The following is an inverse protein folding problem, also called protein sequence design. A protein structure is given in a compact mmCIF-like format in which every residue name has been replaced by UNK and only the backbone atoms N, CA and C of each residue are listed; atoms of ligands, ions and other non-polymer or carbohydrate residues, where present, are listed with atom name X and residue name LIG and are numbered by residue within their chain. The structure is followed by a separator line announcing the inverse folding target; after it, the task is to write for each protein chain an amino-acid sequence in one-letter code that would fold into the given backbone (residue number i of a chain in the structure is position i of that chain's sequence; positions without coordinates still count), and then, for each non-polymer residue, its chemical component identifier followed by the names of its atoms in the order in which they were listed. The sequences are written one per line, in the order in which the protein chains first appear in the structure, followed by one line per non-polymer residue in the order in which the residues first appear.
data_IF_177785394368
#
_entry.id   IF_177785394368
#
_cell.length_a   1.000
_cell.length_b   1.000
_cell.length_c   1.000
_cell.angle_alpha   90.00
_cell.angle_beta   90.00
_cell.angle_gamma   90.00
#
_symmetry.space_group_name_H-M   'P 1'
#
loop_
_entity.id
_entity.type
_entity.pdbx_description
1 polymer ?
#
# COMPACT_ATOMS: atom_id res chain seq x y z
N UNK A 1 14.77 2.40 -7.36
CA UNK A 1 14.66 3.53 -7.33
C UNK A 1 15.80 4.72 -7.01
N UNK A 2 16.21 5.40 -7.88
CA UNK A 2 17.18 6.41 -7.24
C UNK A 2 16.89 7.24 -6.26
N UNK A 3 17.94 7.16 -5.04
CA UNK A 3 17.41 7.76 -4.01
C UNK A 3 17.21 7.12 -2.81
N UNK A 4 16.80 5.58 -3.22
CA UNK A 4 16.28 4.23 -2.42
C UNK A 4 17.30 3.25 -2.19
N UNK A 5 18.18 3.44 -2.71
CA UNK A 5 19.17 2.25 -2.90
C UNK A 5 19.50 1.56 -1.75
N UNK A 6 19.68 2.43 -0.48
CA UNK A 6 19.71 2.03 0.93
C UNK A 6 19.23 1.45 1.57
N UNK A 7 19.40 0.41 2.12
CA UNK A 7 18.16 0.03 3.08
C UNK A 7 18.23 1.03 4.05
N UNK A 8 17.11 1.06 5.24
CA UNK A 8 16.92 2.10 6.40
C UNK A 8 16.88 0.98 7.85
N UNK A 9 16.86 1.26 8.49
CA UNK A 9 16.26 0.61 10.10
C UNK A 9 15.46 1.07 10.18
N UNK A 10 14.26 0.11 11.06
CA UNK A 10 13.14 0.26 11.22
C UNK A 10 13.10 -0.09 13.08
N UNK A 11 12.14 0.96 13.45
CA UNK A 11 11.84 0.68 14.47
C UNK A 11 10.33 -0.29 14.80
N UNK A 12 10.75 -1.54 15.32
CA UNK A 12 9.22 -2.42 15.63
C UNK A 12 8.48 -2.04 17.14
N UNK A 13 7.42 -1.78 16.85
CA UNK A 13 6.67 -2.00 18.33
C UNK A 13 6.55 -3.29 18.91
N UNK A 14 8.00 -3.59 18.86
CA UNK A 14 8.53 -4.72 19.65
C UNK A 14 9.65 -4.85 20.80
N UNK A 15 9.21 -5.20 21.89
CA UNK A 15 10.47 -5.22 23.10
C UNK A 15 11.66 -5.90 22.64
N UNK A 16 12.79 -5.09 22.66
CA UNK A 16 14.31 -5.66 22.03
C UNK A 16 14.14 -7.37 22.73
N UNK A 17 14.72 -8.36 22.12
CA UNK A 17 14.60 -9.72 22.61
C UNK A 17 13.64 -10.44 22.35
N UNK A 18 12.61 -10.21 22.08
CA UNK A 18 11.14 -10.91 21.88
C UNK A 18 10.21 -11.46 20.66
N UNK A 19 11.50 -11.06 19.45
CA UNK A 19 11.80 -11.28 17.97
C UNK A 19 12.84 -12.80 18.07
N UNK A 20 11.94 -13.99 17.97
CA UNK A 20 13.11 -15.10 18.26
C UNK A 20 14.24 -15.31 16.61
N UNK A 21 14.59 -16.18 16.62
CA UNK A 21 15.67 -16.72 15.36
C UNK A 21 14.61 -17.01 13.96
N UNK A 22 15.34 -16.97 12.96
CA UNK A 22 14.06 -17.10 11.78
C UNK A 22 12.95 -16.12 12.03
N UNK A 23 13.30 -14.50 11.87
CA UNK A 23 12.71 -13.63 12.57
C UNK A 23 11.32 -14.01 12.52
N UNK A 24 10.79 -14.21 14.17
CA UNK A 24 9.53 -14.89 14.44
C UNK A 24 9.16 -14.06 15.79
N UNK A 25 7.71 -13.51 15.74
CA UNK A 25 6.86 -13.49 16.60
C UNK A 25 6.01 -14.48 17.23
N UNK A 26 4.82 -13.68 18.49
CA UNK A 26 3.09 -14.00 18.33
C UNK A 26 2.84 -14.47 16.96
N UNK A 27 2.96 -14.01 15.66
CA UNK A 27 2.08 -14.00 14.85
C UNK A 27 2.45 -13.74 13.66
N UNK A 28 3.80 -13.93 13.35
CA UNK A 28 4.54 -13.59 12.03
C UNK A 28 5.87 -14.15 12.05
N UNK A 29 5.79 -15.57 10.98
CA UNK A 29 7.36 -16.16 11.37
C UNK A 29 7.42 -16.17 9.79
N UNK A 30 9.20 -16.01 9.27
CA UNK A 30 9.81 -16.00 8.50
C UNK A 30 9.97 -17.72 8.09
N UNK A 31 9.88 -17.81 6.98
CA UNK A 31 10.02 -19.36 5.90
C UNK A 31 10.99 -18.86 5.02
N UNK A 32 12.66 -18.96 5.23
CA UNK A 32 13.29 -18.88 4.40
C UNK A 32 14.08 -20.31 3.72
N UNK A 33 13.00 -20.92 2.53
CA UNK A 33 12.48 -21.64 1.95
C UNK A 33 13.63 -22.23 0.88
N UNK A 34 14.67 -23.60 0.67
CA UNK A 34 15.29 -23.62 -0.03
C UNK A 34 13.86 -24.29 -1.44
N UNK A 35 14.90 -24.29 -2.51
CA UNK A 35 14.06 -25.00 -3.86
C UNK A 35 12.59 -24.88 -3.51
N UNK A 36 11.84 -24.18 -2.94
CA UNK A 36 10.42 -23.87 -2.55
C UNK A 36 9.90 -23.53 -3.97
N UNK A 37 8.68 -24.59 -4.83
CA UNK A 37 7.79 -24.09 -5.49
C UNK A 37 6.71 -23.06 -4.75
N UNK A 38 6.17 -22.08 -5.78
CA UNK A 38 5.00 -21.09 -4.96
C UNK A 38 3.66 -22.15 -4.29
N UNK A 39 3.11 -21.76 -3.75
CA UNK A 39 1.81 -22.85 -2.73
C UNK A 39 0.76 -23.22 -4.16
N UNK A 40 0.40 -21.80 -4.79
CA UNK A 40 -0.53 -22.27 -5.65
C UNK A 40 -0.08 -21.97 -7.49
N UNK A 41 -0.60 -22.65 -8.01
CA UNK A 41 -0.62 -21.97 -9.62
C UNK A 41 -0.84 -20.75 -10.08
N UNK A 42 -0.15 -19.81 -10.49
CA UNK A 42 -0.69 -18.53 -10.69
C UNK A 42 -1.74 -18.13 -12.11
N UNK A 43 -1.65 -19.45 -12.69
CA UNK A 43 -2.20 -19.34 -13.97
C UNK A 43 -3.64 -19.93 -14.08
N UNK A 44 -3.68 -20.76 -13.28
CA UNK A 44 -4.91 -22.15 -12.75
C UNK A 44 -5.56 -21.58 -11.38
N UNK A 45 -4.30 -21.41 -11.01
CA UNK A 45 -4.66 -20.47 -9.43
C UNK A 45 -5.01 -22.03 -8.55
N UNK A 46 -4.74 -23.42 -8.65
CA UNK A 46 -5.03 -24.21 -7.93
C UNK A 46 -3.53 -24.73 -6.91
N UNK A 47 -3.64 -25.20 -5.88
CA UNK A 47 -3.14 -25.23 -4.68
C UNK A 47 -1.59 -26.71 -5.57
N UNK A 48 -0.58 -25.96 -5.74
CA UNK A 48 0.57 -26.75 -6.24
C UNK A 48 0.95 -28.00 -5.06
N UNK A 49 0.20 -27.20 -3.52
CA UNK A 49 0.79 -27.83 -2.26
C UNK A 49 0.23 -26.96 -1.32
N UNK A 50 -0.46 -27.40 -0.12
CA UNK A 50 -0.89 -26.52 0.57
C UNK A 50 -0.18 -26.02 1.87
N UNK A 51 0.09 -24.63 2.43
CA UNK A 51 0.33 -24.42 3.53
C UNK A 51 -0.53 -24.69 4.57
N UNK A 52 0.46 -25.09 5.91
CA UNK A 52 2.03 -24.40 6.08
C UNK A 52 3.22 -25.08 5.48
N UNK A 53 4.00 -24.64 5.57
CA UNK A 53 5.41 -24.75 5.19
C UNK A 53 5.49 -25.68 5.71
N UNK A 54 5.68 -27.18 4.95
CA UNK A 54 6.31 -28.60 6.01
C UNK A 54 7.57 -28.36 6.63
N UNK A 55 7.32 -28.96 8.09
CA UNK A 55 8.57 -28.86 8.79
C UNK A 55 9.76 -29.57 8.22
N UNK A 56 9.68 -31.07 7.94
CA UNK A 56 10.50 -31.75 6.81
C UNK A 56 11.57 -31.16 6.23
N UNK A 57 10.96 -29.87 5.28
CA UNK A 57 11.23 -29.17 4.03
C UNK A 57 12.31 -28.54 3.91
N UNK A 58 13.87 -28.51 3.20
CA UNK A 58 14.56 -28.02 3.37
C UNK A 58 14.46 -25.89 3.64
N UNK A 59 15.61 -25.66 4.12
CA UNK A 59 15.36 -24.06 4.60
C UNK A 59 16.21 -23.88 5.29
N UNK A 60 16.60 -22.59 4.95
CA UNK A 60 18.39 -21.92 5.50
C UNK A 60 18.00 -22.30 6.86
N UNK A 61 19.16 -22.06 7.25
CA UNK A 61 19.65 -22.12 9.51
C UNK A 61 18.90 -20.66 9.88
N UNK A 62 17.98 -20.49 10.37
CA UNK A 62 17.53 -19.58 11.28
C UNK A 62 18.08 -18.07 11.86
N UNK A 63 18.00 -17.07 11.03
CA UNK A 63 18.70 -15.88 11.11
C UNK A 63 18.38 -15.54 12.89
N UNK A 64 19.73 -15.20 13.70
CA UNK A 64 19.53 -15.08 15.29
C UNK A 64 19.33 -13.58 15.35
N UNK A 65 19.05 -13.03 16.41
CA UNK A 65 19.32 -11.27 16.84
C UNK A 65 20.81 -11.20 17.74
N UNK A 66 21.26 -10.31 17.38
CA UNK A 66 22.34 -9.76 18.23
C UNK A 66 22.47 -10.04 19.57
N UNK A 67 23.16 -9.99 20.43
CA UNK A 67 23.25 -9.99 21.99
C UNK A 67 22.18 -8.95 22.59
N UNK A 68 21.73 -7.73 21.88
CA UNK A 68 20.81 -7.03 22.45
C UNK A 68 19.26 -7.13 21.90
N UNK A 69 19.00 -8.22 21.11
CA UNK A 69 17.81 -8.53 20.60
C UNK A 69 17.30 -8.34 19.05
N UNK A 70 18.42 -7.65 18.22
CA UNK A 70 18.08 -7.06 16.83
C UNK A 70 18.73 -7.37 16.02
N UNK A 71 18.05 -7.07 14.44
CA UNK A 71 18.33 -7.54 13.73
C UNK A 71 19.45 -6.50 12.47
N UNK A 72 19.89 -5.78 13.36
CA UNK A 72 20.66 -4.57 12.24
C UNK A 72 21.99 -4.78 12.02
N UNK A 73 22.49 -5.99 12.48
CA UNK A 73 23.70 -6.64 11.82
C UNK A 73 24.12 -7.27 10.65
N UNK A 74 22.61 -7.44 9.66
CA UNK A 74 22.50 -8.39 9.10
C UNK A 74 23.01 -7.19 7.27
N UNK A 75 23.81 -8.04 7.25
CA UNK A 75 24.65 -7.71 5.36
C UNK A 75 23.42 -7.26 4.12
N UNK A 76 22.81 -6.15 3.96
CA UNK A 76 22.42 -6.06 2.53
C UNK A 76 22.62 -7.15 1.54
N UNK A 77 22.11 -7.35 0.16
CA UNK A 77 22.34 -8.62 -0.37
C UNK A 77 22.75 -10.28 -0.03
N UNK A 78 22.70 -10.10 1.05
CA UNK A 78 22.39 -11.62 1.67
C UNK A 78 20.75 -12.17 1.66
N UNK A 79 20.82 -13.29 1.83
CA UNK A 79 19.40 -13.84 2.38
C UNK A 79 18.80 -13.76 4.14
N UNK A 80 20.24 -13.73 4.53
CA UNK A 80 20.13 -13.13 5.99
C UNK A 80 19.17 -12.24 6.39
N UNK A 81 19.72 -11.20 5.14
CA UNK A 81 19.23 -9.56 5.14
C UNK A 81 17.30 -9.92 4.17
N UNK A 82 17.52 -10.62 3.45
CA UNK A 82 16.33 -10.97 2.95
C UNK A 82 15.33 -11.00 4.36
N UNK A 83 15.63 -12.17 4.81
CA UNK A 83 14.75 -12.77 5.89
C UNK A 83 14.09 -11.74 6.69
N UNK A 84 15.27 -10.98 7.07
CA UNK A 84 15.33 -10.13 8.44
C UNK A 84 14.39 -8.61 7.76
N UNK A 85 14.43 -8.10 6.67
CA UNK A 85 13.64 -7.63 5.89
C UNK A 85 12.58 -7.25 5.61
N UNK A 86 11.95 -8.51 5.01
CA UNK A 86 10.80 -9.32 5.19
C UNK A 86 9.95 -8.63 6.47
N UNK A 87 10.22 -9.23 7.50
CA UNK A 87 10.05 -9.46 9.08
C UNK A 87 9.78 -8.22 9.41
N UNK A 88 10.71 -7.43 9.15
CA UNK A 88 10.95 -6.18 9.62
C UNK A 88 9.82 -5.03 8.69
N UNK A 89 9.48 -5.10 7.38
CA UNK A 89 8.68 -4.68 6.43
C UNK A 89 7.13 -4.98 6.95
N UNK A 90 6.97 -6.47 6.79
CA UNK A 90 5.42 -6.64 7.80
C UNK A 90 4.96 -6.74 8.59
N UNK A 91 6.05 -6.43 10.05
CA UNK A 91 5.65 -6.29 10.95
C UNK A 91 5.49 -4.55 11.06
N UNK A 92 6.19 -3.71 10.67
CA UNK A 92 6.14 -2.17 10.43
C UNK A 92 4.63 -1.98 9.94
N UNK A 93 4.32 -2.01 8.43
CA UNK A 93 2.77 -2.35 8.10
C UNK A 93 1.98 -2.54 9.05
N UNK A 94 1.71 -3.71 9.76
CA UNK A 94 1.07 -4.08 10.69
C UNK A 94 0.85 -3.00 11.60
N UNK A 95 2.50 -2.39 12.32
CA UNK A 95 2.61 -1.49 13.27
C UNK A 95 1.48 -0.35 12.97
N UNK A 96 1.94 0.23 11.82
CA UNK A 96 1.42 1.65 11.00
C UNK A 96 -0.77 1.18 11.30
N UNK A 97 -0.55 0.21 10.36
CA UNK A 97 -1.98 -0.01 10.04
C UNK A 97 -3.19 -0.18 11.24
N UNK A 98 -2.39 -0.68 12.38
CA UNK A 98 -3.11 -0.78 13.52
C UNK A 98 -3.38 0.00 14.66
N UNK A 99 -2.14 0.84 14.57
CA UNK A 99 -2.76 2.27 14.93
C UNK A 99 -3.71 3.08 14.64
N UNK A 100 -4.05 3.03 12.94
CA UNK A 100 -5.49 3.43 12.59
C UNK A 100 -6.41 3.23 12.91
N UNK A 101 -6.68 1.20 12.78
CA UNK A 101 -7.59 0.89 13.00
C UNK A 101 -7.93 0.82 14.32
N UNK A 102 -6.44 1.34 15.40
CA UNK A 102 -7.38 1.46 16.77
C UNK A 102 -7.55 -0.69 16.99
N UNK A 103 -6.99 -0.89 16.51
CA UNK A 103 -7.04 -2.37 17.36
C UNK A 103 -5.88 -3.13 16.74
N UNK A 104 -5.52 -4.85 17.94
CA UNK A 104 -4.45 -5.49 16.80
C UNK A 104 -5.60 -6.72 15.62
N UNK A 105 -5.40 -6.61 14.73
CA UNK A 105 -5.61 -7.52 13.84
C UNK A 105 -5.07 -8.62 14.30
N UNK A 106 -6.46 -9.21 13.58
CA UNK A 106 -6.50 -10.79 13.64
C UNK A 106 -6.27 -11.44 12.25
N UNK A 107 -4.73 -11.87 11.74
CA UNK A 107 -4.72 -12.67 10.47
C UNK A 107 -5.46 -13.42 10.38
N UNK A 108 -6.01 -13.92 9.03
CA UNK A 108 -6.52 -15.26 8.51
C UNK A 108 -5.88 -16.29 8.15
N UNK A 109 -5.38 -17.35 8.84
CA UNK A 109 -4.42 -18.62 8.74
C UNK A 109 -4.96 -19.77 8.06
N UNK A 110 -4.40 -20.39 7.65
CA UNK A 110 -5.22 -21.91 7.45
C UNK A 110 -5.24 -23.18 8.50
N UNK A 111 -5.82 -23.53 8.06
CA UNK A 111 -6.17 -24.95 9.17
C UNK A 111 -4.66 -25.59 9.18
N UNK A 112 -4.09 -25.72 10.51
CA UNK A 112 -3.26 -26.19 11.05
C UNK A 112 -1.96 -25.28 10.99
N UNK A 113 -2.11 -23.69 10.36
CA UNK A 113 -0.98 -23.01 11.06
C UNK A 113 -1.56 -22.23 12.19
N UNK A 114 -0.38 -21.68 12.63
CA UNK A 114 -0.20 -21.17 13.75
C UNK A 114 -0.15 -19.64 13.96
N UNK A 115 1.41 -19.21 13.12
CA UNK A 115 1.65 -18.07 12.36
C UNK A 115 1.49 -17.97 11.26
N UNK A 116 1.21 -16.37 10.54
CA UNK A 116 1.37 -16.29 9.52
C UNK A 116 2.70 -16.43 8.80
N UNK A 117 2.46 -16.85 7.62
CA UNK A 117 3.74 -17.20 6.74
C UNK A 117 4.84 -15.96 5.89
N UNK A 118 5.71 -16.03 6.10
CA UNK A 118 6.56 -14.94 5.41
C UNK A 118 7.91 -15.63 4.78
N UNK A 119 7.64 -15.91 3.18
CA UNK A 119 8.42 -16.06 2.16
C UNK A 119 9.00 -15.82 1.55
N UNK A 120 9.96 -15.02 1.66
CA UNK A 120 11.15 -13.92 1.29
C UNK A 120 11.61 -14.30 -0.41
N UNK A 121 12.17 -15.89 -0.53
CA UNK A 121 13.06 -15.96 -1.76
C UNK A 121 12.28 -17.36 -2.50
N UNK A 122 11.13 -16.91 -3.39
CA UNK A 122 10.74 -17.85 -3.75
C UNK A 122 11.02 -17.94 -5.49
N UNK A 123 11.87 -18.55 -6.11
CA UNK A 123 12.90 -18.09 -7.06
C UNK A 123 11.66 -18.80 -8.12
N UNK A 124 11.28 -19.87 -8.10
CA UNK A 124 9.81 -20.04 -9.17
C UNK A 124 8.66 -19.43 -9.00
N UNK A 125 8.80 -18.27 -8.31
CA UNK A 125 7.28 -17.76 -8.10
C UNK A 125 7.93 -16.39 -9.37
N UNK A 126 9.22 -16.23 -9.89
CA UNK A 126 9.80 -15.74 -10.83
C UNK A 126 9.63 -14.23 -10.50
N UNK A 127 9.33 -13.27 -11.25
CA UNK A 127 8.70 -11.47 -11.12
C UNK A 127 7.44 -11.53 -10.57
N UNK A 128 6.84 -11.59 -9.72
CA UNK A 128 6.41 -11.31 -9.14
C UNK A 128 6.55 -11.82 -7.60
N UNK A 129 4.99 -11.44 -6.76
CA UNK A 129 4.94 -11.50 -5.13
C UNK A 129 3.20 -11.91 -4.83
N UNK A 130 3.09 -12.93 -3.99
CA UNK A 130 1.38 -13.30 -4.12
C UNK A 130 1.57 -13.71 -2.90
N UNK A 131 0.40 -13.42 -2.40
CA UNK A 131 -0.81 -13.65 -1.03
C UNK A 131 -1.91 -14.36 -1.05
N UNK A 132 -1.46 -15.87 -0.87
CA UNK A 132 -2.83 -16.04 -0.14
C UNK A 132 -3.16 -16.55 0.76
N UNK A 133 -4.32 -16.80 1.64
CA UNK A 133 -4.52 -17.14 2.71
C UNK A 133 -3.41 -17.75 4.34
N UNK A 134 -3.25 -17.20 4.94
CA UNK A 134 -2.22 -17.34 6.12
C UNK A 134 -0.86 -17.17 5.69
N UNK A 135 -0.49 -16.49 4.61
CA UNK A 135 0.92 -16.51 3.34
C UNK A 135 1.08 -15.54 3.13
N UNK A 136 2.58 -15.48 2.73
CA UNK A 136 3.31 -14.19 1.06
C UNK A 136 4.29 -14.83 0.81
N UNK A 137 4.09 -14.80 -0.36
CA UNK A 137 5.78 -15.42 -0.65
C UNK A 137 6.44 -14.25 -2.23
N UNK A 138 7.44 -14.25 -2.14
CA UNK A 138 8.22 -12.87 -3.56
C UNK A 138 9.39 -13.65 -3.94
N UNK A 139 8.79 -13.19 -5.26
CA UNK A 139 10.28 -13.48 -6.18
C UNK A 139 11.08 -12.58 -6.48
N UNK A 140 11.55 -12.48 -7.41
CA UNK A 140 12.76 -11.60 -7.61
C UNK A 140 12.08 -10.80 -8.93
N UNK A 141 12.62 -9.62 -8.57
CA UNK A 141 12.57 -8.43 -9.88
C UNK A 141 13.01 -9.10 -11.10
N UNK A 142 13.03 -8.76 -12.24
CA UNK A 142 13.56 -8.81 -13.76
C UNK A 142 14.94 -8.22 -14.15
N UNK A 143 15.61 -7.63 -12.78
CA UNK A 143 16.56 -6.21 -12.76
C UNK A 143 18.04 -7.37 -13.04
N UNK A 144 18.98 -7.08 -13.27
CA UNK A 144 20.49 -7.29 -13.58
C UNK A 144 21.27 -6.48 -12.48
N UNK A 145 21.67 -6.89 -10.91
CA UNK A 145 20.96 -8.23 -10.74
C UNK A 145 19.88 -8.39 -9.66
N UNK A 146 19.35 -9.86 -10.58
CA UNK A 146 17.92 -9.90 -9.45
C UNK A 146 17.76 -9.40 -8.03
N UNK A 147 16.55 -8.93 -8.07
CA UNK A 147 16.26 -8.18 -7.06
C UNK A 147 15.39 -8.49 -6.09
N UNK A 148 15.17 -9.57 -4.78
CA UNK A 148 14.33 -9.80 -4.14
C UNK A 148 12.85 -8.80 -3.92
N UNK A 149 11.74 -9.29 -4.64
CA UNK A 149 10.82 -8.10 -4.22
C UNK A 149 10.34 -7.84 -2.26
N UNK A 150 11.11 -9.14 -2.00
CA UNK A 150 10.84 -8.89 -0.14
C UNK A 150 11.85 -7.75 0.78
N UNK A 151 12.73 -7.21 -0.36
CA UNK A 151 13.26 -6.39 0.35
C UNK A 151 12.42 -4.78 -0.10
N UNK A 152 11.91 -5.22 -0.78
CA UNK A 152 11.17 -3.51 -1.16
C UNK A 152 9.85 -3.68 -0.03
N UNK A 153 9.77 -2.16 0.55
CA UNK A 153 9.30 -1.75 1.34
C UNK A 153 7.55 -2.17 0.60
N UNK A 154 7.20 -1.19 -0.28
CA UNK A 154 6.10 -1.04 -1.12
C UNK A 154 5.43 -2.31 -1.72
N UNK A 155 6.36 -2.95 -2.07
CA UNK A 155 5.92 -4.56 -2.55
C UNK A 155 5.46 -5.44 -1.31
N UNK A 156 6.29 -5.36 -0.03
CA UNK A 156 5.86 -6.08 0.89
C UNK A 156 4.64 -5.28 1.82
N UNK A 157 4.32 -4.08 1.82
CA UNK A 157 3.18 -3.42 2.64
C UNK A 157 2.17 -3.59 1.53
N UNK A 158 2.02 -3.91 -0.30
CA UNK A 158 0.65 -3.84 -0.48
C UNK A 158 0.56 -5.35 -0.69
N UNK A 159 1.43 -6.82 0.48
CA UNK A 159 0.66 -7.94 -0.03
C UNK A 159 0.23 -8.18 1.23
N UNK A 160 1.29 -7.63 2.33
CA UNK A 160 0.45 -7.47 3.67
C UNK A 160 -0.90 -6.87 3.34
N UNK A 161 -1.03 -5.59 2.65
CA UNK A 161 -2.21 -4.67 2.64
C UNK A 161 -3.44 -5.66 2.59
N UNK A 162 -3.07 -6.91 1.54
CA UNK A 162 -4.43 -7.95 1.53
C UNK A 162 -4.95 -8.55 2.70
N UNK A 163 -4.07 -8.87 3.78
CA UNK A 163 -4.28 -9.68 4.75
C UNK A 163 -4.99 -8.61 5.46
N UNK A 164 -4.61 -7.51 5.89
CA UNK A 164 -5.28 -6.41 6.70
C UNK A 164 -6.87 -5.86 6.03
N UNK A 165 -7.01 -6.13 4.50
CA UNK A 165 -8.26 -5.89 4.27
C UNK A 165 -9.09 -7.30 4.11
N UNK A 166 -8.38 -8.23 3.85
CA UNK A 166 -9.12 -9.69 4.64
C UNK A 166 -9.84 -9.34 5.41
N UNK A 167 -8.81 -9.03 6.68
CA UNK A 167 -9.16 -9.04 8.39
C UNK A 167 -9.60 -7.90 9.03
N UNK A 168 -10.29 -6.94 7.79
CA UNK A 168 -10.94 -5.61 8.68
C UNK A 168 -12.25 -5.51 7.19
N UNK A 169 -12.29 -5.88 6.44
CA UNK A 169 -13.50 -5.76 5.42
C UNK A 169 -14.38 -7.24 4.87
N UNK A 170 -13.51 -8.35 4.96
CA UNK A 170 -13.94 -9.92 4.86
C UNK A 170 -12.97 -10.30 3.83
N UNK A 171 -13.45 -11.61 3.34
CA UNK A 171 -13.17 -12.32 2.33
C UNK A 171 -13.94 -11.60 0.96
N UNK A 172 -13.52 -12.24 -0.40
CA UNK A 172 -13.86 -11.78 -1.22
C UNK A 172 -15.40 -12.54 -1.58
N UNK A 173 -16.76 -12.06 -2.25
CA UNK A 173 -17.64 -12.98 -2.43
C UNK A 173 -17.40 -14.13 -3.42
N UNK A 174 -18.42 -14.91 -3.43
CA UNK A 174 -18.28 -15.97 -4.33
C UNK A 174 -19.31 -15.44 -5.63
N UNK A 175 -19.98 -14.16 -5.74
CA UNK A 175 -21.09 -13.88 -6.10
C UNK A 175 -20.79 -13.08 -7.56
N UNK A 176 -21.49 -12.47 -8.25
CA UNK A 176 -21.54 -11.34 -9.15
C UNK A 176 -20.67 -9.94 -8.61
N UNK A 177 -20.81 -9.84 -7.06
CA UNK A 177 -20.16 -8.47 -6.52
C UNK A 177 -18.02 -9.08 -6.75
N UNK A 178 -17.88 -10.11 -6.55
CA UNK A 178 -16.52 -10.39 -6.42
C UNK A 178 -15.54 -10.12 -7.17
N UNK A 179 -15.88 -9.28 -8.64
CA UNK A 179 -15.06 -8.53 -9.37
C UNK A 179 -14.45 -7.54 -8.74
N UNK A 180 -15.73 -6.41 -8.83
CA UNK A 180 -15.02 -4.94 -8.25
C UNK A 180 -15.08 -5.30 -6.54
N UNK A 181 -14.94 -6.11 -5.85
CA UNK A 181 -14.65 -6.19 -4.61
C UNK A 181 -12.98 -6.49 -4.53
N UNK A 182 -12.70 -7.60 -5.73
CA UNK A 182 -11.07 -7.97 -6.03
C UNK A 182 -10.60 -6.68 -6.72
N UNK A 183 -11.12 -5.65 -7.36
CA UNK A 183 -10.59 -4.52 -8.01
C UNK A 183 -9.97 -3.48 -6.59
N UNK A 184 -11.46 -3.48 -5.93
CA UNK A 184 -10.98 -2.97 -4.71
C UNK A 184 -10.19 -3.13 -3.75
N UNK A 185 -9.87 -4.69 -3.59
CA UNK A 185 -9.23 -4.95 -2.38
C UNK A 185 -7.36 -4.71 -3.16
N UNK A 186 -7.13 -4.93 -4.46
CA UNK A 186 -6.42 -4.83 -5.29
C UNK A 186 -5.54 -2.70 -4.87
N UNK A 187 -6.98 -2.15 -5.45
CA UNK A 187 -6.48 -0.56 -5.02
C UNK A 187 -6.08 -0.02 -3.62
N UNK A 188 -7.01 -1.02 -2.22
CA UNK A 188 -6.61 -0.67 -1.62
C UNK A 188 -5.25 -1.17 -0.74
N UNK A 189 -4.81 -2.08 -1.28
CA UNK A 189 -3.18 -2.85 -1.31
C UNK A 189 -2.19 -1.58 -1.40
N UNK A 190 -2.42 -0.98 -2.50
CA UNK A 190 -1.71 0.02 -3.16
C UNK A 190 -1.87 1.24 -2.05
N UNK A 191 -3.54 1.71 -1.87
CA UNK A 191 -3.25 2.50 -0.72
C UNK A 191 -2.70 2.26 1.01
N UNK A 192 -2.38 1.02 1.23
CA UNK A 192 -2.01 0.30 2.08
C UNK A 192 -0.49 0.98 2.07
N UNK A 193 0.05 0.62 1.17
CA UNK A 193 1.49 0.32 1.03
C UNK A 193 2.22 1.89 0.56
N UNK A 194 0.93 2.86 -0.05
CA UNK A 194 0.87 4.80 -0.08
C UNK A 194 1.50 4.71 1.67
N UNK A 195 0.30 5.18 2.20
CA UNK A 195 0.21 5.36 3.97
C UNK A 195 1.59 4.75 4.39
N UNK A 196 1.88 3.46 4.39
CA UNK A 196 2.80 3.34 5.20
C UNK A 196 3.98 3.82 4.61
N UNK A 197 4.52 3.95 2.68
CA UNK A 197 5.83 4.90 2.93
C UNK A 197 5.91 6.11 2.96
N UNK A 198 4.65 6.39 3.53
CA UNK A 198 4.60 8.19 3.74
C UNK A 198 4.83 8.48 5.14
N UNK A 199 4.87 7.24 6.23
CA UNK A 199 5.35 7.68 7.44
C UNK A 199 7.06 7.28 7.61
N UNK A 200 7.57 6.91 6.26
CA UNK A 200 8.69 7.49 6.18
C UNK A 200 9.75 8.81 5.87
N UNK A 201 10.28 9.65 7.06
CA UNK A 201 10.50 10.99 6.34
C UNK A 201 11.70 10.76 5.05
N UNK A 202 12.67 9.82 5.45
CA UNK A 202 13.19 10.37 3.91
C UNK A 202 12.39 9.91 2.23
N UNK A 203 11.17 9.64 2.52
CA UNK A 203 10.23 9.13 1.23
C UNK A 203 9.35 10.90 1.66
N UNK A 204 8.83 10.82 1.76
CA UNK A 204 8.43 12.71 2.44
C UNK A 204 9.80 13.55 1.55
N UNK A 205 10.55 13.66 2.33
CA UNK A 205 11.72 14.53 2.28
C UNK A 205 11.96 14.63 0.59
N UNK A 206 12.41 13.03 0.01
CA UNK A 206 12.07 13.03 -1.64
C UNK A 206 11.44 13.50 -2.24
N UNK A 207 10.17 13.15 -1.90
CA UNK A 207 8.81 13.13 -2.91
C UNK A 207 8.76 14.71 -2.77
N UNK A 208 9.03 15.55 -1.95
CA UNK A 208 8.66 17.07 -1.47
C UNK A 208 10.24 17.96 -2.49
N UNK A 209 11.42 17.42 -2.17
CA UNK A 209 12.45 17.74 -2.68
C UNK A 209 12.28 17.74 -4.78
N UNK A 210 11.78 16.38 -5.28
CA UNK A 210 11.41 15.79 -6.38
C UNK A 210 9.99 17.12 -6.65
N UNK A 211 8.90 16.94 -6.52
CA UNK A 211 8.04 17.90 -6.45
C UNK A 211 8.08 19.03 -6.21
N UNK A 212 8.84 20.04 -5.59
CA UNK A 212 8.84 21.00 -5.36
C UNK A 212 7.54 21.49 -4.22
N UNK A 213 7.12 20.21 -3.63
CA UNK A 213 5.78 20.63 -3.02
C UNK A 213 4.91 20.78 -3.15
N UNK A 214 4.41 20.43 -4.89
CA UNK A 214 3.34 20.40 -5.60
C UNK A 214 3.18 18.20 -6.06
N UNK A 215 2.13 18.10 -5.23
CA UNK A 215 1.77 16.50 -5.53
C UNK A 215 1.00 15.92 -6.84
N UNK A 216 0.25 16.93 -7.19
CA UNK A 216 -0.50 16.22 -8.44
C UNK A 216 0.43 16.47 -9.44
N UNK A 217 1.15 15.30 -9.91
CA UNK A 217 2.41 14.98 -10.88
C UNK A 217 2.53 13.73 -11.11
N UNK A 218 3.24 12.96 -11.58
CA UNK A 218 3.58 11.86 -11.53
C UNK A 218 4.88 11.88 -10.38
N UNK A 219 5.06 11.10 -9.44
CA UNK A 219 6.35 11.33 -8.21
C UNK A 219 5.98 10.07 -7.86
N UNK A 220 6.84 9.45 -6.70
CA UNK A 220 6.67 8.32 -6.20
C UNK A 220 5.71 8.40 -5.44
N UNK A 221 4.92 8.85 -4.65
CA UNK A 221 3.38 8.38 -4.08
C UNK A 221 2.92 7.91 -5.30
N UNK A 222 2.67 9.07 -6.40
CA UNK A 222 1.97 8.31 -7.25
C UNK A 222 2.02 7.12 -8.23
N UNK A 223 3.42 6.47 -8.26
CA UNK A 223 3.96 5.83 -8.42
C UNK A 223 4.21 3.95 -7.88
N UNK A 224 3.50 3.70 -6.70
CA UNK A 224 3.47 2.87 -5.75
C UNK A 224 2.83 1.75 -5.98
N UNK A 225 3.54 0.55 -6.14
CA UNK A 225 2.90 -0.96 -7.04
C UNK A 225 3.77 -0.75 -8.53
N UNK A 226 4.14 0.11 -9.11
CA UNK A 226 4.45 0.28 -10.06
C UNK A 226 5.49 -1.01 -10.53
N UNK A 227 6.54 -1.39 -9.71
CA UNK A 227 7.38 -2.40 -9.82
C UNK A 227 6.88 -4.15 -10.40
N UNK A 228 5.66 -4.37 -10.10
CA UNK A 228 4.97 -5.10 -9.57
C UNK A 228 4.58 -5.88 -11.32
N UNK A 229 4.63 -5.03 -12.54
CA UNK A 229 3.64 -5.69 -13.51
C UNK A 229 4.60 -6.31 -14.27
N UNK A 230 4.89 -7.84 -14.09
CA UNK A 230 5.46 -8.47 -15.37
C UNK A 230 4.47 -9.43 -15.52
N UNK A 231 3.28 -9.53 -15.06
CA UNK A 231 2.13 -10.54 -15.51
C UNK A 231 1.27 -10.10 -16.98
N UNK A 232 1.85 -9.25 -17.66
CA UNK A 232 0.93 -8.52 -18.31
C UNK A 232 1.84 -8.28 -19.62
N UNK A 233 3.28 -8.78 -19.34
CA UNK A 233 3.98 -8.44 -21.10
C UNK A 233 4.17 -7.13 -21.19
N UNK A 234 3.73 -5.82 -20.88
CA UNK A 234 3.61 -4.64 -21.11
C UNK A 234 3.84 -3.59 -19.74
N UNK A 235 5.05 -2.70 -20.28
CA UNK A 235 5.62 -1.91 -19.24
C UNK A 235 4.16 -0.73 -19.19
N UNK A 236 2.54 -1.22 -18.83
CA UNK A 236 2.12 0.11 -18.30
C UNK A 236 2.45 0.75 -16.58
N UNK A 237 3.17 0.99 -15.98
CA UNK A 237 3.15 1.73 -14.68
C UNK A 237 1.85 1.98 -14.05
N UNK A 238 1.38 1.38 -13.02
CA UNK A 238 0.35 1.39 -12.36
C UNK A 238 -0.03 2.82 -11.82
N UNK A 239 0.47 4.23 -12.48
CA UNK A 239 0.26 4.89 -11.49
C UNK A 239 -1.11 5.31 -11.22
N UNK A 240 -0.89 5.62 -9.99
CA UNK A 240 -2.43 7.02 -9.30
C UNK A 240 -2.97 7.52 -9.42
N UNK A 241 -1.91 8.28 -10.02
CA UNK A 241 -1.50 9.79 -10.78
C UNK A 241 -2.27 9.66 -12.36
N UNK A 242 -3.86 9.57 -12.32
CA UNK A 242 -4.17 9.44 -14.12
C UNK A 242 -5.60 9.71 -14.15
N UNK A 243 -6.25 10.12 -15.14
CA UNK A 243 -7.80 11.08 -15.61
C UNK A 243 -8.72 9.57 -15.60
N UNK A 244 -8.31 8.27 -15.60
CA UNK A 244 -9.50 7.37 -16.32
C UNK A 244 -10.01 6.94 -15.33
N UNK A 245 -11.08 7.05 -16.04
CA UNK A 245 -13.24 7.33 -14.83
C UNK A 245 -13.45 5.39 -15.54
N UNK A 246 -14.72 5.00 -14.94
CA UNK A 246 -15.05 3.40 -14.72
C UNK A 246 -15.38 3.85 -16.21
N UNK A 247 -16.24 4.50 -17.40
CA UNK A 247 -16.22 4.65 -18.44
C UNK A 247 -15.21 3.98 -19.31
N UNK A 248 -14.28 4.68 -19.01
CA UNK A 248 -12.69 4.36 -19.64
C UNK A 248 -12.12 2.82 -19.49
N UNK A 249 -12.27 2.46 -18.36
CA UNK A 249 -12.09 0.92 -18.24
C UNK A 249 -13.45 0.11 -18.28
N UNK A 250 -14.26 0.26 -18.79
CA UNK A 250 -15.36 -0.82 -18.33
C UNK A 250 -15.17 -1.97 -19.67
N UNK A 251 -14.62 -2.13 -20.33
CA UNK A 251 -13.69 -2.75 -21.23
C UNK A 251 -12.37 -3.86 -20.39
N UNK A 252 -12.48 -3.58 -19.35
CA UNK A 252 -11.57 -3.96 -18.50
C UNK A 252 -12.63 -5.37 -17.48
N UNK A 253 -13.96 -5.14 -17.13
CA UNK A 253 -14.72 -5.84 -16.42
C UNK A 253 -14.75 -7.20 -17.44
N UNK A 254 -15.45 -6.39 -19.02
CA UNK A 254 -15.26 -7.90 -19.68
C UNK A 254 -14.28 -9.20 -20.11
N UNK A 255 -13.25 -8.32 -19.77
CA UNK A 255 -11.67 -9.05 -19.53
C UNK A 255 -11.31 -9.77 -18.32
N UNK A 256 -12.03 -9.83 -17.38
CA UNK A 256 -11.74 -10.14 -16.40
C UNK A 256 -10.39 -9.28 -15.40
N UNK A 257 -10.24 -8.38 -16.10
CA UNK A 257 -9.03 -7.80 -15.24
C UNK A 257 -9.41 -6.20 -14.50
N UNK A 258 -9.71 -6.89 -13.27
CA UNK A 258 -9.63 -5.94 -11.89
C UNK A 258 -9.00 -4.99 -11.88
N UNK A 259 -7.22 -5.44 -12.43
CA UNK A 259 -6.09 -4.22 -11.91
C UNK A 259 -6.70 -3.30 -12.44
N UNK A 260 -7.03 -3.63 -13.84
CA UNK A 260 -7.33 -2.25 -14.64
C UNK A 260 -8.70 -1.88 -14.60
N UNK A 261 -9.24 -1.93 -14.35
CA UNK A 261 -10.78 -1.76 -13.59
C UNK A 261 -10.93 -0.82 -11.90
N UNK A 262 -9.64 -1.44 -11.07
CA UNK A 262 -9.46 -0.78 -9.55
C UNK A 262 -9.03 0.73 -10.11
N UNK A 263 -8.26 1.11 -10.76
CA UNK A 263 -7.44 2.63 -11.43
C UNK A 263 -8.22 4.05 -11.27
N UNK A 264 -9.41 3.86 -11.61
CA UNK A 264 -10.63 5.21 -11.31
C UNK A 264 -10.43 4.80 -9.33
N UNK A 265 -10.68 4.32 -8.87
CA UNK A 265 -10.73 4.33 -7.18
C UNK A 265 -9.76 4.34 -6.77
N UNK A 266 -8.47 3.54 -7.35
CA UNK A 266 -7.44 4.30 -6.92
C UNK A 266 -6.81 6.01 -6.79
N UNK A 267 -7.14 6.43 -8.16
CA UNK A 267 -6.72 7.37 -8.71
C UNK A 267 -7.79 8.62 -7.70
N UNK A 268 -9.06 7.85 -7.61
CA UNK A 268 -9.87 9.50 -6.48
C UNK A 268 -9.35 9.79 -5.25
N UNK A 269 -8.41 8.33 -4.60
CA UNK A 269 -8.17 8.50 -3.32
C UNK A 269 -6.83 8.65 -2.97
N UNK A 270 -6.24 8.96 -4.32
CA UNK A 270 -5.05 9.57 -4.42
C UNK A 270 -5.26 11.42 -3.92
N UNK A 271 -6.01 11.56 -4.85
CA UNK A 271 -6.72 12.98 -5.42
C UNK A 271 -7.23 13.25 -3.67
N UNK A 272 -8.07 13.04 -3.11
CA UNK A 272 -8.67 12.87 -1.99
C UNK A 272 -7.36 13.21 -0.60
N UNK A 273 -5.83 12.35 -0.97
CA UNK A 273 -4.78 12.29 -0.18
C UNK A 273 -4.05 14.17 -0.35
N UNK A 274 -4.37 13.97 -1.96
CA UNK A 274 -3.30 15.19 -2.08
C UNK A 274 -3.94 16.64 -1.79
N UNK A 275 -5.61 16.61 -2.23
CA UNK A 275 -6.35 17.68 -1.65
C UNK A 275 -6.41 18.13 0.02
N UNK A 276 -6.24 16.65 0.39
CA UNK A 276 -6.30 17.09 2.07
C UNK A 276 -5.04 17.93 2.21
N UNK A 277 -3.33 17.26 2.09
CA UNK A 277 -2.52 17.82 2.29
C UNK A 277 -2.70 19.81 1.75
N UNK A 278 -3.00 19.74 0.37
CA UNK A 278 -2.98 21.13 0.53
C UNK A 278 -4.04 22.31 0.75
N UNK A 279 -5.23 21.81 1.70
CA UNK A 279 -5.96 21.60 2.81
C UNK A 279 -4.84 21.88 3.90
N UNK A 280 -4.35 21.42 4.11
CA UNK A 280 -3.14 21.71 5.37
C UNK A 280 -2.09 22.57 5.23
N UNK A 281 -1.36 22.78 4.03
CA UNK A 281 -0.96 23.92 3.50
C UNK A 281 -1.47 25.16 3.72
N UNK A 282 -2.65 25.29 3.09
CA UNK A 282 -3.50 26.88 3.31
C UNK A 282 -4.11 27.46 4.83
N UNK A 283 -3.99 25.90 5.42
CA UNK A 283 -4.64 26.16 7.11
C UNK A 283 -3.34 26.77 7.66
N UNK A 284 -2.30 26.25 7.27
CA UNK A 284 -0.69 26.77 7.73
C UNK A 284 -0.24 28.14 7.11
N UNK A 285 -1.25 28.58 6.30
CA UNK A 285 -0.84 29.59 5.46
C UNK A 285 0.66 29.89 4.65
N UNK A 286 0.93 28.04 4.50
CA UNK A 286 2.18 27.61 3.73
C UNK A 286 1.75 28.01 1.63
N UNK A 287 0.78 28.31 1.17
CA UNK A 287 0.05 28.26 0.27
C UNK A 287 -1.29 29.52 0.06
N UNK A 288 -1.54 29.85 -0.89
CA UNK A 288 -2.98 30.80 -0.90
C UNK A 288 -3.85 29.79 -1.11
N UNK A 289 -5.13 29.81 -0.87
CA UNK A 289 -6.14 29.53 -1.53
C UNK A 289 -6.66 29.71 -2.75
N UNK A 290 -6.04 30.72 -3.40
CA UNK A 290 -6.17 30.91 -4.89
C UNK A 290 -5.35 29.74 -5.38
N UNK A 291 -3.34 29.12 -4.74
CA UNK A 291 -2.94 28.65 -5.32
C UNK A 291 -3.28 27.08 -5.45
N UNK A 292 -3.95 26.94 -4.44
CA UNK A 292 -4.27 25.50 -3.90
C UNK A 292 -5.84 25.16 -5.05
N UNK A 293 -6.77 26.16 -4.90
CA UNK A 293 -7.78 26.37 -6.35
C UNK A 293 -7.14 26.05 -7.34
N UNK A 294 -6.39 26.38 -7.85
CA UNK A 294 -5.88 26.14 -9.18
C UNK A 294 -4.82 24.89 -9.43
N UNK A 295 -4.47 24.31 -8.44
CA UNK A 295 -3.74 22.94 -8.22
C UNK A 295 -4.49 22.20 -8.86
N UNK A 296 -4.68 21.01 -9.40
CA UNK A 296 -5.47 19.97 -9.88
C UNK A 296 -4.97 19.26 -11.07
N UNK A 297 -5.71 17.73 -11.23
CA UNK A 297 -5.03 17.52 -12.19
C UNK A 297 -4.99 17.97 -13.53
N UNK A 298 -5.70 19.13 -14.15
CA UNK A 298 -6.02 19.64 -15.18
C UNK A 298 -4.70 20.65 -15.56
N UNK A 299 -4.00 21.18 -14.32
CA UNK A 299 -3.10 21.74 -14.33
C UNK A 299 -1.61 21.24 -13.81
N UNK A 300 -1.59 19.92 -14.06
CA UNK A 300 -0.70 19.47 -13.25
C UNK A 300 0.62 19.30 -14.86
N UNK A 301 0.22 18.67 -15.85
CA UNK A 301 0.86 19.16 -17.50
C UNK A 301 1.39 20.29 -17.74
N UNK A 302 0.32 21.50 -17.65
CA UNK A 302 0.08 22.59 -18.57
C UNK A 302 0.93 23.49 -17.58
N UNK A 303 0.91 23.44 -15.84
CA UNK A 303 1.18 24.93 -15.19
C UNK A 303 2.76 24.76 -15.04
N UNK A 304 3.80 25.42 -15.51
CA UNK A 304 5.30 25.98 -15.04
C UNK A 304 4.81 27.02 -14.33
N UNK A 305 3.97 27.69 -14.73
CA UNK A 305 3.96 28.87 -13.48
C UNK A 305 3.74 28.56 -12.04
N UNK A 306 2.39 27.79 -12.28
CA UNK A 306 2.45 26.86 -10.97
C UNK A 306 3.27 26.18 -10.19
N UNK A 307 3.95 25.30 -11.32
CA UNK A 307 5.05 24.49 -10.39
C UNK A 307 5.87 25.61 -9.70
N UNK A 308 6.27 26.67 -9.90
CA UNK A 308 7.18 27.99 -10.08
C UNK A 308 6.76 28.26 -8.74
N UNK A 309 5.16 28.68 -8.64
CA UNK A 309 4.18 29.46 -7.30
C UNK A 309 4.58 28.17 -6.26
N UNK A 310 4.39 27.49 -6.33
CA UNK A 310 4.38 26.29 -5.62
C UNK A 310 6.21 25.99 -5.29
N UNK A 311 6.86 26.19 -5.70
CA UNK A 311 8.73 25.98 -5.66
C UNK A 311 8.99 27.15 -4.81
N UNK A 312 8.37 28.42 -5.06
CA UNK A 312 8.56 29.70 -4.75
C UNK A 312 8.16 29.50 -2.99
N UNK A 313 7.00 28.69 -2.78
CA UNK A 313 6.55 28.90 -1.31
C UNK A 313 6.77 27.26 -0.56
N UNK A 314 7.60 26.85 -1.17
CA UNK A 314 8.10 25.00 -0.88
C UNK A 314 9.54 25.78 0.29
N UNK A 315 10.49 26.71 -0.97
CA UNK A 315 11.67 26.99 -0.85
C UNK A 315 11.89 27.74 0.57
N UNK A 316 10.70 28.79 0.87
CA UNK A 316 10.33 29.52 1.81
C UNK A 316 10.37 28.68 3.56
N UNK A 317 9.44 27.47 3.11
CA UNK A 317 9.32 26.54 4.77
C UNK A 317 9.10 25.42 4.53
N UNK A 318 10.49 24.27 4.20
CA UNK A 318 10.40 22.69 3.48
C UNK A 318 9.65 22.45 4.81
N UNK A 319 9.98 22.64 5.96
CA UNK A 319 9.65 21.63 6.90
C UNK A 319 8.15 21.71 7.25
N UNK A 320 7.43 23.15 6.97
CA UNK A 320 5.81 23.07 6.83
C UNK A 320 4.96 22.37 5.87
N UNK A 321 5.60 22.14 4.95
CA UNK A 321 4.91 21.48 3.73
C UNK A 321 5.25 19.76 4.35
N UNK A 322 6.65 19.54 4.69
CA UNK A 322 6.97 17.82 5.02
C UNK A 322 5.92 17.68 6.51
N UNK A 323 5.28 18.76 7.36
CA UNK A 323 4.42 18.51 8.38
C UNK A 323 2.92 18.55 7.87
N UNK A 324 2.56 19.27 6.87
CA UNK A 324 1.33 19.22 6.41
C UNK A 324 1.15 17.77 5.67
N UNK A 325 1.99 17.26 5.07
CA UNK A 325 2.09 16.00 3.93
C UNK A 325 1.93 14.96 5.10
N UNK A 326 3.11 14.98 6.87
CA UNK A 326 2.67 13.80 7.88
C UNK A 326 0.91 13.86 7.99
N UNK A 327 0.65 15.31 8.82
CA UNK A 327 -0.88 15.13 8.96
C UNK A 327 -1.77 15.04 7.75
N UNK A 328 -1.52 14.82 6.64
CA UNK A 328 -2.74 14.81 5.81
C UNK A 328 -2.89 13.00 5.42
N UNK A 329 -1.34 12.07 5.46
CA UNK A 329 -1.32 10.93 5.60
C UNK A 329 -1.97 10.38 6.87
N UNK A 330 -1.43 11.13 7.55
CA UNK A 330 -2.82 10.75 9.20
C UNK A 330 -3.99 10.75 9.21
N UNK A 331 -4.75 11.53 8.44
CA UNK A 331 -5.75 12.05 8.58
C UNK A 331 -6.41 11.29 7.55
N UNK A 332 -5.98 10.98 6.50
CA UNK A 332 -6.40 10.20 4.92
C UNK A 332 -6.10 8.52 5.40
N UNK A 333 -5.10 8.12 6.08
CA UNK A 333 -5.18 6.62 6.93
C UNK A 333 -6.52 6.69 7.54
N UNK A 334 -6.66 7.52 8.63
CA UNK A 334 -7.87 7.31 9.47
C UNK A 334 -9.31 7.34 9.37
N UNK A 335 -9.43 7.91 7.77
CA UNK A 335 -10.32 7.69 7.25
C UNK A 335 -10.92 6.68 5.85
N UNK A 336 -9.38 6.04 6.30
CA UNK A 336 -9.70 4.69 5.34
C UNK A 336 -10.18 3.55 6.19
N UNK A 337 -9.65 3.73 7.32
CA UNK A 337 -9.26 2.97 8.61
C UNK A 337 -10.69 2.36 8.73
N UNK A 338 -11.62 3.94 9.06
CA UNK A 338 -12.62 3.96 9.32
C UNK A 338 -13.53 3.33 8.37
N UNK A 339 -13.44 3.95 7.04
CA UNK A 339 -14.39 3.65 6.02
C UNK A 339 -14.47 1.89 5.70
N UNK A 340 -13.34 1.29 5.71
CA UNK A 340 -12.99 -0.30 5.86
C UNK A 340 -13.93 -1.01 6.48
N UNK A 341 -13.62 0.31 8.04
CA UNK A 341 -14.18 -1.04 9.27
C UNK A 341 -15.85 -0.95 9.30
N UNK A 342 -16.44 -0.12 8.19
CA UNK A 342 -17.84 0.16 7.66
C UNK A 342 -18.04 -1.23 6.70
N UNK A 343 -17.37 -1.52 5.63
CA UNK A 343 -17.22 -1.55 4.38
C UNK A 343 -17.71 -3.37 4.47
N UNK A 344 -18.47 -4.07 4.22
CA UNK A 344 -18.96 -5.42 3.92
C UNK A 344 -18.51 -5.75 2.53
N UNK A 345 -18.27 -7.20 2.13
CA UNK A 345 -17.95 -7.62 0.61
C UNK A 345 -19.65 -7.72 0.14
N UNK A 346 -19.75 -7.57 -1.42
CA UNK A 346 -20.96 -6.86 -2.13
C UNK A 346 -20.82 -6.20 -3.27
N UNK A 347 -22.13 -6.33 -4.08
CA UNK A 347 -21.96 -5.05 -5.18
C UNK A 347 -21.96 -3.80 -4.95
N UNK A 348 -21.30 -3.05 -5.67
CA UNK A 348 -21.35 -1.37 -5.23
C UNK A 348 -20.13 -0.98 -4.47
N UNK A 349 -19.20 -1.86 -4.86
CA UNK A 349 -17.91 -1.65 -3.14
C UNK A 349 -17.48 -0.61 -3.31
N UNK A 350 -17.18 -0.14 -4.77
CA UNK A 350 -16.40 1.88 -5.03
C UNK A 350 -17.31 2.39 -4.41
N UNK A 351 -18.62 2.70 -4.48
CA UNK A 351 -19.42 3.46 -4.55
C UNK A 351 -20.02 3.53 -2.94
N UNK A 352 -19.70 2.32 -2.08
CA UNK A 352 -20.05 2.20 -0.77
C UNK A 352 -18.96 2.38 -0.20
N UNK A 353 -17.70 2.46 -0.63
CA UNK A 353 -16.49 2.68 0.01
C UNK A 353 -16.88 4.64 0.08
N UNK A 354 -16.89 4.92 -1.48
CA UNK A 354 -16.86 6.31 -1.39
C UNK A 354 -17.90 7.07 -0.23
N UNK A 355 -18.91 6.44 -0.32
CA UNK A 355 -20.02 6.56 1.01
C UNK A 355 -19.80 6.40 2.05
N UNK A 356 -18.36 5.47 2.67
CA UNK A 356 -18.18 5.13 4.23
C UNK A 356 -16.84 6.61 4.30
N UNK A 357 -16.24 6.76 3.57
CA UNK A 357 -15.57 7.79 3.65
C UNK A 357 -16.19 9.08 4.21
N UNK A 358 -17.13 9.61 3.54
CA UNK A 358 -18.10 10.52 3.45
C UNK A 358 -18.35 10.67 5.18
N UNK A 359 -18.77 9.31 5.06
CA UNK A 359 -19.08 8.89 6.59
C UNK A 359 -18.48 9.46 7.68
N UNK A 360 -16.86 8.55 7.29
CA UNK A 360 -16.04 8.69 8.37
C UNK A 360 -15.48 9.90 8.01
N UNK A 361 -15.12 10.69 7.48
CA UNK A 361 -15.04 12.77 7.51
C UNK A 361 -16.30 13.19 8.17
N UNK A 362 -17.61 13.03 8.13
CA UNK A 362 -18.15 13.75 8.88
C UNK A 362 -18.19 13.18 10.66
N UNK A 363 -17.80 12.12 10.75
CA UNK A 363 -17.38 11.42 12.37
C UNK A 363 -16.22 12.04 13.15
N UNK A 364 -14.88 12.39 11.92
CA UNK A 364 -13.54 12.26 12.63
C UNK A 364 -12.99 13.94 12.10
N UNK A 365 -13.53 14.76 11.24
CA UNK A 365 -13.03 15.97 11.70
C UNK A 365 -14.44 17.04 11.10
N UNK A 366 -15.62 16.54 11.49
CA UNK A 366 -16.95 17.50 11.15
C UNK A 366 -17.46 18.01 9.66
N UNK A 367 -16.79 16.67 9.23
CA UNK A 367 -17.31 16.88 7.43
C UNK A 367 -16.22 17.61 6.86
N UNK A 368 -14.93 18.11 7.29
CA UNK A 368 -14.03 18.77 6.60
C UNK A 368 -13.79 18.60 5.12
N UNK A 369 -13.51 17.31 5.26
CA UNK A 369 -12.82 17.21 3.51
C UNK A 369 -14.18 16.66 2.79
N UNK A 370 -15.48 16.39 2.87
CA UNK A 370 -16.41 15.90 2.21
C UNK A 370 -16.75 16.34 1.27
N UNK A 371 -16.41 17.90 0.63
CA UNK A 371 -16.59 18.15 -0.50
C UNK A 371 -15.44 17.66 -1.45
N UNK A 372 -14.37 17.46 -0.89
CA UNK A 372 -13.44 16.55 -1.66
C UNK A 372 -13.71 15.57 -2.20
N UNK A 373 -14.02 14.52 -1.12
CA UNK A 373 -13.68 12.91 -0.89
C UNK A 373 -15.39 13.33 -1.78
N UNK A 374 -16.55 13.81 -2.42
CA UNK A 374 -17.22 13.44 -3.31
C UNK A 374 -16.90 13.95 -4.62
N UNK A 375 -16.27 15.42 -5.06
CA UNK A 375 -15.93 15.68 -5.95
C UNK A 375 -14.54 15.00 -6.62
N UNK A 376 -13.78 14.31 -5.59
CA UNK A 376 -12.99 13.20 -6.29
C UNK A 376 -13.07 11.39 -7.27
N UNK A 377 -14.24 11.47 -6.50
CA UNK A 377 -14.82 10.14 -7.12
C UNK A 377 -15.74 10.58 -7.65
N UNK A 378 -16.91 11.12 -7.45
CA UNK A 378 -17.35 11.94 -9.22
C UNK A 378 -17.17 12.36 -10.42
N UNK A 379 -15.80 12.67 -10.04
CA UNK A 379 -15.04 13.25 -11.57
C UNK A 379 -14.18 11.52 -11.96
N UNK A 380 -14.54 10.24 -11.28
CA UNK A 380 -14.38 8.99 -12.13
C UNK A 380 -15.24 8.46 -12.25
N UNK A 381 -16.43 9.23 -11.90
CA UNK A 381 -17.72 8.34 -12.07
C UNK A 381 -18.06 7.57 -11.16
N UNK A 382 -17.84 7.38 -10.08
CA UNK A 382 -17.98 6.87 -8.60
C UNK A 382 -19.01 8.15 -7.73
N UNK A 383 -20.04 7.22 -7.67
CA UNK A 383 -20.83 8.25 -7.08
C UNK A 383 -21.13 7.92 -5.69
N UNK A 384 -20.47 8.52 -4.30
CA UNK A 384 -20.62 7.73 -3.11
C UNK A 384 -22.55 7.60 -2.72
N UNK A 385 -22.58 6.82 -2.54
CA UNK A 385 -23.98 6.18 -1.52
C UNK A 385 -24.29 6.11 -0.23
N UNK A 386 -25.01 7.20 0.37
CA UNK A 386 -25.53 7.09 1.39
C UNK A 386 -25.90 5.55 1.91
N UNK A 387 -25.69 5.13 3.00
CA UNK A 387 -27.08 4.19 3.19
C UNK A 387 -28.26 4.61 3.45
N UNK A 388 -29.85 4.69 2.96
CA UNK A 388 -30.57 5.08 3.08
C UNK A 388 -30.50 4.24 4.62
N UNK A 389 -31.36 4.50 5.65
CA UNK A 389 -31.17 4.12 7.22
C UNK A 389 -32.31 3.48 6.78
#
# INVERSE_FOLDING_TARGET
MRGFEQPRLVRLAARPGTIAAGPRDGRLQVIDALHKAPYRDLASGEYIWRPPYPRGKPRRRPVRPNAQGHFDHLRPGTPAFSAGATFAAAACVLDIWEHYLDRRLRLRLNQRQRRFELIPRVRRLGDNAYSGVGYVEFGFAGEDPRQPYCENLDVVAHEVGHHILRAVIGPTPADAAAFEHQAHVEAAADLVSLVAILHFDRVVAHLLEETRGKLYSRNVASRVGEFRSEWSGRLEARTAFHDKRLEDVAAARRKGDFHTYGRPFLGAAYDVLVEIYESHLVRRELITRRLARRSGRATARSGRALRREFAARYRLNPDGFADALREATGDFARLLARAWQQTRPGPDTFARVAGHLVAADRRLTGGRYRRVIRQAFAQRGIVARSRRP
#
